data_IF_925542895160
#
_entry.id   IF_925542895160
#
_cell.length_a   1.000
_cell.length_b   1.000
_cell.length_c   1.000
_cell.angle_alpha   90.00
_cell.angle_beta   90.00
_cell.angle_gamma   90.00
#
_symmetry.space_group_name_H-M   'P 1'
#
loop_
_entity.id
_entity.type
_entity.pdbx_description
1 polymer ?
#
# COMPACT_ATOMS: atom_id res chain seq x y z
N UNK A 1 -57.02 24.97 41.72
CA UNK A 1 -56.81 25.04 43.59
C UNK A 1 -55.11 23.93 43.26
N UNK A 2 -53.91 24.33 43.86
CA UNK A 2 -53.88 24.68 45.25
C UNK A 2 -53.53 22.79 46.25
N UNK A 3 -52.62 22.33 46.15
CA UNK A 3 -51.65 21.52 47.64
C UNK A 3 -51.18 20.43 47.50
N UNK A 4 -49.80 20.09 47.40
CA UNK A 4 -48.62 20.11 48.27
C UNK A 4 -48.48 19.56 48.72
N UNK A 5 -46.75 19.30 49.23
CA UNK A 5 -46.42 18.49 50.40
C UNK A 5 -46.11 17.17 49.88
N UNK A 6 -44.90 16.49 49.76
CA UNK A 6 -43.44 16.79 50.27
C UNK A 6 -42.56 15.78 51.35
N UNK A 7 -41.65 15.25 51.07
CA UNK A 7 -40.50 15.27 51.83
C UNK A 7 -40.03 13.93 52.13
N UNK A 8 -39.16 13.35 52.36
CA UNK A 8 -38.34 13.18 52.59
C UNK A 8 -37.31 12.46 52.48
N UNK A 9 -35.85 12.52 52.00
CA UNK A 9 -34.73 12.78 52.53
C UNK A 9 -34.44 11.35 53.18
N UNK A 10 -32.68 10.72 52.75
CA UNK A 10 -32.00 9.76 53.44
C UNK A 10 -30.85 9.50 52.50
N UNK A 11 -29.99 10.51 52.10
CA UNK A 11 -28.81 10.69 53.04
C UNK A 11 -27.64 9.37 52.78
N UNK A 12 -26.23 9.68 51.96
CA UNK A 12 -25.16 9.59 52.25
C UNK A 12 -24.76 8.43 52.81
N UNK A 13 -23.75 7.78 51.99
CA UNK A 13 -21.98 7.74 52.16
C UNK A 13 -21.60 6.10 51.05
N UNK A 14 -20.76 6.32 50.60
CA UNK A 14 -19.72 5.97 50.71
C UNK A 14 -18.41 5.71 49.45
N UNK A 15 -17.13 6.31 49.55
CA UNK A 15 -16.24 6.41 49.11
C UNK A 15 -15.66 5.43 48.53
N UNK A 16 -15.02 5.53 47.29
CA UNK A 16 -15.25 4.51 46.60
C UNK A 16 -13.78 5.29 45.36
N UNK A 17 -12.68 5.74 45.16
CA UNK A 17 -11.59 6.40 44.55
C UNK A 17 -11.31 5.09 43.78
N UNK A 18 -11.81 5.04 42.60
CA UNK A 18 -10.51 4.31 42.22
C UNK A 18 -10.24 5.25 40.69
N UNK A 19 -8.67 6.27 41.28
CA UNK A 19 -7.79 6.57 40.13
C UNK A 19 -7.35 5.17 39.33
N UNK A 20 -7.15 5.17 38.03
CA UNK A 20 -7.22 4.06 37.11
C UNK A 20 -6.20 5.32 36.21
N UNK A 21 -4.83 5.43 37.40
CA UNK A 21 -3.41 6.10 36.17
C UNK A 21 -3.11 4.77 35.67
N UNK A 22 -3.68 4.70 34.02
CA UNK A 22 -3.51 3.94 33.35
C UNK A 22 -2.58 4.87 32.32
N UNK A 23 -1.37 3.93 32.39
CA UNK A 23 0.47 4.40 31.31
C UNK A 23 -0.66 5.06 30.51
N UNK A 24 -0.46 5.81 29.77
CA UNK A 24 -0.35 6.27 28.24
C UNK A 24 0.87 6.21 28.08
N UNK A 25 1.40 5.06 27.20
CA UNK A 25 3.05 5.15 26.88
C UNK A 25 3.02 6.67 25.56
N UNK A 26 3.70 7.28 26.30
CA UNK A 26 4.28 8.51 25.36
C UNK A 26 4.75 8.18 24.21
N UNK A 27 3.66 8.51 23.29
CA UNK A 27 3.93 8.35 21.99
C UNK A 27 5.21 8.91 21.48
N UNK A 28 6.59 8.63 21.21
CA UNK A 28 7.65 9.43 21.02
C UNK A 28 7.28 10.35 19.67
N UNK A 29 7.00 11.35 19.34
CA UNK A 29 6.86 12.14 18.33
C UNK A 29 8.11 12.35 17.46
N UNK A 30 8.00 12.02 16.36
CA UNK A 30 9.03 10.82 15.46
C UNK A 30 9.85 12.79 15.26
N UNK A 31 11.05 12.42 15.43
CA UNK A 31 12.16 13.67 15.22
C UNK A 31 11.64 14.62 13.81
N UNK A 32 12.00 15.42 13.78
CA UNK A 32 11.40 16.35 12.59
C UNK A 32 12.17 16.18 11.57
N UNK A 33 11.55 16.28 10.29
CA UNK A 33 11.51 15.82 9.00
C UNK A 33 12.66 16.88 8.14
N UNK A 34 13.81 16.50 8.08
CA UNK A 34 15.26 16.57 7.26
C UNK A 34 14.45 16.99 6.01
N UNK A 35 14.41 18.82 5.93
CA UNK A 35 14.08 19.29 4.66
C UNK A 35 15.17 19.02 3.79
N UNK A 36 15.07 18.02 2.42
CA UNK A 36 15.61 18.39 1.53
C UNK A 36 15.30 19.39 0.95
N UNK A 37 16.94 20.25 0.87
CA UNK A 37 16.59 21.56 -0.44
C UNK A 37 16.24 21.22 -1.50
N UNK A 38 15.28 21.61 -1.79
CA UNK A 38 14.79 21.72 -3.47
C UNK A 38 15.62 22.63 -4.11
N UNK A 39 17.05 22.81 -4.31
CA UNK A 39 17.56 23.36 -5.08
C UNK A 39 17.73 22.60 -6.72
N UNK A 40 17.14 23.63 -7.21
CA UNK A 40 18.20 23.05 -9.12
C UNK A 40 17.90 21.74 -9.73
N UNK A 41 16.68 21.66 -10.43
CA UNK A 41 16.53 20.96 -11.61
C UNK A 41 17.05 21.93 -12.64
N UNK A 42 18.10 22.19 -13.37
CA UNK A 42 18.49 23.00 -14.30
C UNK A 42 17.54 22.24 -15.48
N UNK A 43 16.79 23.33 -16.19
CA UNK A 43 16.10 22.59 -17.49
C UNK A 43 16.92 22.06 -18.37
N UNK A 44 17.22 21.36 -18.98
CA UNK A 44 17.96 20.86 -20.27
C UNK A 44 16.92 20.75 -21.36
N UNK A 45 16.32 22.19 -21.79
CA UNK A 45 15.38 22.10 -23.20
C UNK A 45 15.81 21.61 -24.52
N UNK A 46 15.78 20.54 -24.52
CA UNK A 46 15.84 19.46 -25.83
C UNK A 46 14.69 20.37 -26.85
N UNK A 47 15.50 20.96 -27.85
CA UNK A 47 14.16 21.92 -29.04
C UNK A 47 13.50 21.06 -29.74
N UNK A 48 12.19 20.81 -29.34
CA UNK A 48 11.43 20.17 -30.43
C UNK A 48 10.35 21.20 -31.31
N UNK A 49 10.73 21.27 -32.48
CA UNK A 49 9.82 22.38 -33.48
C UNK A 49 8.07 21.99 -33.31
N UNK A 50 7.71 21.02 -32.61
CA UNK A 50 6.12 20.22 -32.62
C UNK A 50 5.30 21.41 -31.69
N UNK A 51 4.31 21.83 -32.03
CA UNK A 51 3.28 23.20 -31.28
C UNK A 51 2.83 22.53 -30.59
N UNK A 52 2.22 21.09 -30.98
CA UNK A 52 1.06 20.23 -30.50
C UNK A 52 1.43 18.71 -29.61
N UNK A 53 3.30 18.51 -29.59
CA UNK A 53 3.21 17.38 -28.60
C UNK A 53 3.60 18.15 -27.00
N UNK A 54 2.13 17.34 -26.51
CA UNK A 54 2.41 17.75 -25.33
C UNK A 54 3.50 16.36 -25.16
N UNK A 55 4.48 17.44 -24.14
CA UNK A 55 5.92 16.87 -23.99
C UNK A 55 5.78 15.72 -22.90
N UNK A 56 5.59 14.86 -22.75
CA UNK A 56 5.93 13.70 -21.22
C UNK A 56 6.83 14.04 -20.34
N UNK A 57 5.64 14.62 -19.19
CA UNK A 57 6.77 14.50 -18.47
C UNK A 57 6.92 13.53 -16.98
N UNK A 58 8.19 13.24 -17.17
CA UNK A 58 9.15 12.51 -16.23
C UNK A 58 9.24 13.39 -15.25
N UNK A 59 8.74 12.59 -13.66
CA UNK A 59 8.60 12.84 -12.33
C UNK A 59 9.19 11.42 -11.45
N UNK A 60 9.71 12.13 -10.44
CA UNK A 60 10.12 11.24 -9.03
C UNK A 60 8.93 10.71 -8.92
N UNK A 61 8.70 8.75 -8.25
CA UNK A 61 7.92 8.33 -8.18
C UNK A 61 8.28 7.77 -6.69
N UNK A 62 7.20 7.71 -5.32
CA UNK A 62 7.86 7.60 -4.32
C UNK A 62 6.42 6.62 -3.74
N UNK A 63 6.56 5.40 -2.89
CA UNK A 63 5.75 4.91 -2.12
C UNK A 63 6.08 4.29 -1.16
N UNK A 64 5.58 4.17 0.21
CA UNK A 64 5.24 3.19 1.16
C UNK A 64 4.46 2.59 1.66
N UNK A 65 4.17 1.49 2.18
CA UNK A 65 3.11 1.01 3.16
C UNK A 65 3.62 0.18 3.78
N UNK A 66 2.53 0.13 5.10
CA UNK A 66 2.22 -1.27 5.69
C UNK A 66 1.23 -2.15 4.83
N UNK A 67 1.70 -3.40 4.99
CA UNK A 67 0.94 -4.70 4.11
C UNK A 67 0.69 -5.53 4.74
N UNK A 68 -0.26 -6.36 4.76
CA UNK A 68 -0.78 -7.64 4.83
C UNK A 68 -1.05 -8.53 3.85
N UNK A 69 -0.05 -10.12 3.88
CA UNK A 69 -0.70 -10.99 3.13
C UNK A 69 -0.97 -12.18 3.31
N UNK A 70 -1.60 -12.79 2.43
CA UNK A 70 -2.65 -14.31 3.07
C UNK A 70 -1.77 -15.37 1.91
N UNK A 71 -1.42 -16.47 2.75
CA UNK A 71 -1.15 -16.95 1.73
C UNK A 71 -2.69 -18.26 1.61
N UNK A 72 -2.81 -18.19 -0.19
CA UNK A 72 -4.17 -19.31 -0.17
C UNK A 72 -3.93 -20.14 -1.20
N UNK A 73 -4.60 -20.94 -1.73
CA UNK A 73 -4.93 -21.57 -2.52
C UNK A 73 -5.37 -20.88 -4.32
N UNK A 74 -5.38 -21.64 -5.36
CA UNK A 74 -5.58 -20.74 -6.59
C UNK A 74 -7.46 -20.45 -6.44
N UNK A 75 -8.33 -21.03 -5.49
CA UNK A 75 -9.72 -20.75 -5.22
C UNK A 75 -9.75 -19.59 -4.23
N UNK A 76 -8.52 -18.87 -3.90
CA UNK A 76 -8.87 -17.84 -2.31
C UNK A 76 -8.69 -18.76 -0.83
N UNK A 77 -8.72 -20.30 -0.30
CA UNK A 77 -9.04 -21.08 0.34
C UNK A 77 -7.43 -20.92 0.92
N UNK A 78 -7.11 -20.31 2.60
CA UNK A 78 -6.20 -21.05 2.99
C UNK A 78 -5.48 -21.74 2.88
N UNK A 79 -3.90 -21.64 2.56
CA UNK A 79 -2.89 -22.90 2.33
C UNK A 79 -2.01 -22.55 3.00
N UNK A 80 -0.92 -23.50 3.50
CA UNK A 80 0.42 -24.29 4.02
C UNK A 80 1.18 -24.39 3.13
N UNK A 81 0.54 -24.65 1.99
CA UNK A 81 1.44 -25.60 0.80
C UNK A 81 1.52 -24.81 -0.01
N UNK A 82 2.81 -25.17 -1.21
CA UNK A 82 2.98 -24.44 -2.26
C UNK A 82 2.51 -25.75 -3.96
N UNK A 83 2.38 -24.78 -5.43
CA UNK A 83 1.94 -23.33 -4.82
C UNK A 83 1.60 -22.70 -4.52
N UNK A 84 1.08 -21.21 -4.33
CA UNK A 84 0.31 -20.72 -3.67
C UNK A 84 0.31 -19.21 -4.28
N UNK A 85 -1.02 -18.78 -3.72
CA UNK A 85 -1.05 -16.92 -3.73
C UNK A 85 -0.59 -16.63 -3.12
N UNK A 86 -0.39 -15.54 -2.98
CA UNK A 86 0.10 -13.80 -1.59
C UNK A 86 -0.90 -12.90 -1.59
N UNK A 87 -1.83 -13.10 -2.14
CA UNK A 87 -2.73 -11.59 -2.28
C UNK A 87 -2.53 -11.00 -0.98
N UNK A 88 -2.43 -9.44 -1.26
CA UNK A 88 -2.43 -8.62 -0.09
C UNK A 88 -2.87 -7.22 -0.14
N UNK A 89 -3.01 -6.82 1.21
CA UNK A 89 -3.83 -5.08 1.10
C UNK A 89 -2.53 -4.34 1.82
N UNK A 90 -2.51 -3.30 1.90
CA UNK A 90 -2.03 -2.14 2.68
C UNK A 90 -2.81 -1.00 2.44
N UNK A 91 -1.83 -0.30 3.64
CA UNK A 91 -2.05 1.07 3.57
C UNK A 91 -0.84 2.01 3.72
N UNK A 92 -0.96 3.36 3.14
CA UNK A 92 0.66 3.91 3.17
C UNK A 92 0.23 5.48 2.87
N UNK A 93 1.10 6.31 2.41
CA UNK A 93 1.23 7.17 1.59
C UNK A 93 2.02 7.05 -0.09
N UNK A 94 1.61 7.69 -0.96
CA UNK A 94 2.15 8.02 -2.34
C UNK A 94 2.65 9.39 -2.88
N UNK A 95 3.73 9.37 -3.19
CA UNK A 95 4.19 11.08 -3.38
C UNK A 95 3.24 11.89 -3.98
N UNK A 96 2.33 10.79 -4.97
CA UNK A 96 1.95 11.45 -5.97
C UNK A 96 0.19 11.65 -5.80
N UNK A 97 -0.32 10.90 -4.52
CA UNK A 97 -1.68 10.13 -4.23
C UNK A 97 -1.97 11.17 -2.33
N UNK A 98 -0.87 10.99 -2.25
CA UNK A 98 -0.80 11.09 -0.48
C UNK A 98 -1.36 10.06 0.01
N UNK A 99 -2.59 10.07 1.04
CA UNK A 99 -3.19 8.57 1.63
C UNK A 99 -3.05 7.85 0.18
N UNK A 100 -2.57 6.47 0.59
CA UNK A 100 -3.30 5.46 -0.22
C UNK A 100 -3.43 4.19 0.30
N UNK A 101 -4.27 3.24 -0.69
CA UNK A 101 -4.27 1.91 -0.40
C UNK A 101 -3.57 1.07 -1.74
N UNK A 102 -3.13 0.01 -1.27
CA UNK A 102 -2.67 -0.87 -2.24
C UNK A 102 -3.16 -2.21 -2.32
N UNK A 103 -3.27 -2.60 -3.57
CA UNK A 103 -4.01 -4.37 -3.33
C UNK A 103 -2.75 -4.62 -4.73
N UNK A 104 -1.96 -6.20 -3.62
CA UNK A 104 -1.12 -7.16 -4.44
C UNK A 104 -1.43 -8.27 -4.65
N UNK A 105 -1.11 -8.60 -5.65
CA UNK A 105 -1.05 -10.41 -5.61
C UNK A 105 0.20 -10.97 -6.45
N UNK A 106 0.55 -11.99 -5.69
CA UNK A 106 2.01 -12.34 -5.90
C UNK A 106 1.64 -14.33 -6.12
N UNK A 107 2.57 -15.17 -7.07
CA UNK A 107 2.57 -16.35 -7.19
C UNK A 107 3.77 -16.85 -6.52
N UNK A 108 3.99 -17.76 -5.30
CA UNK A 108 4.49 -18.54 -4.87
C UNK A 108 4.78 -19.55 -5.08
N UNK A 109 5.95 -20.57 -6.09
CA UNK A 109 6.55 -21.86 -6.22
C UNK A 109 7.66 -22.12 -6.37
N UNK A 110 7.73 -23.58 -6.08
CA UNK A 110 9.08 -24.12 -5.92
C UNK A 110 10.29 -24.34 -7.18
N UNK A 111 10.96 -23.83 -7.22
CA UNK A 111 11.81 -23.58 -8.28
C UNK A 111 13.16 -24.32 -8.49
N UNK A 112 14.09 -24.06 -9.56
CA UNK A 112 15.19 -24.83 -9.57
C UNK A 112 16.24 -24.32 -8.32
N UNK A 113 16.04 -23.16 -8.29
CA UNK A 113 16.83 -22.44 -6.66
C UNK A 113 16.03 -22.43 -5.29
N UNK A 114 14.86 -23.31 -5.33
CA UNK A 114 13.81 -23.03 -3.90
C UNK A 114 12.60 -22.11 -4.46
N UNK A 115 12.17 -21.88 -3.45
CA UNK A 115 10.88 -21.14 -3.17
C UNK A 115 11.47 -19.18 -4.24
N UNK A 116 10.51 -19.29 -5.13
CA UNK A 116 10.17 -18.40 -5.47
C UNK A 116 9.01 -17.28 -5.89
N UNK A 117 9.13 -16.17 -6.13
CA UNK A 117 7.59 -15.03 -6.24
C UNK A 117 7.90 -14.88 -7.69
N UNK A 118 6.70 -14.40 -8.24
CA UNK A 118 6.54 -14.00 -9.31
C UNK A 118 5.13 -13.03 -9.44
N UNK A 119 5.05 -12.12 -10.18
CA UNK A 119 3.49 -11.13 -10.35
C UNK A 119 2.41 -12.08 -10.56
N UNK A 120 1.36 -12.14 -9.83
CA UNK A 120 -0.31 -12.60 -10.41
C UNK A 120 -1.05 -11.35 -10.70
N UNK A 121 -2.02 -11.75 -11.41
CA UNK A 121 -2.99 -10.90 -11.39
C UNK A 121 -3.97 -10.21 -10.23
N UNK A 122 -4.02 -8.67 -10.18
CA UNK A 122 -4.61 -8.56 -9.03
C UNK A 122 -5.99 -8.46 -9.12
N UNK A 123 -6.37 -9.23 -10.08
CA UNK A 123 -7.90 -8.99 -10.65
C UNK A 123 -8.40 -10.62 -9.68
N UNK A 124 -7.41 -11.53 -10.20
CA UNK A 124 -8.00 -12.92 -9.61
C UNK A 124 -8.40 -12.71 -8.23
N UNK A 125 -8.17 -11.99 -7.22
CA UNK A 125 -8.82 -11.90 -5.61
C UNK A 125 -9.45 -10.60 -5.47
N UNK A 126 -9.15 -9.86 -6.16
CA UNK A 126 -9.44 -8.10 -5.84
C UNK A 126 -9.97 -7.28 -7.08
N UNK A 127 -10.65 -7.79 -7.79
CA UNK A 127 -12.17 -7.26 -9.27
C UNK A 127 -12.70 -7.08 -8.98
N UNK A 128 -13.82 -7.38 -7.66
CA UNK A 128 -15.51 -6.98 -6.97
C UNK A 128 -14.82 -5.45 -6.57
N UNK A 129 -13.74 -5.34 -5.59
CA UNK A 129 -12.99 -4.33 -4.52
C UNK A 129 -12.65 -3.36 -5.47
N UNK A 130 -11.95 -3.45 -6.24
CA UNK A 130 -11.28 -2.28 -7.53
C UNK A 130 -12.76 -1.82 -7.98
N UNK A 131 -13.62 -2.37 -8.47
CA UNK A 131 -14.81 -2.14 -9.21
C UNK A 131 -15.30 -1.21 -8.78
N UNK A 132 -15.89 -1.82 -7.44
CA UNK A 132 -16.46 -0.87 -6.22
C UNK A 132 -15.41 0.75 -5.88
N UNK A 133 -14.69 0.79 -6.19
CA UNK A 133 -13.83 1.79 -6.43
C UNK A 133 -13.88 2.67 -7.50
N UNK A 134 -14.36 2.07 -8.48
CA UNK A 134 -14.47 2.72 -10.30
C UNK A 134 -13.22 2.16 -10.58
N UNK A 135 -12.50 1.27 -10.39
CA UNK A 135 -11.05 0.73 -11.30
C UNK A 135 -11.44 -0.17 -11.75
N UNK A 136 -11.04 -0.16 -13.52
CA UNK A 136 -11.20 -1.78 -14.00
C UNK A 136 -9.95 -1.84 -14.58
N UNK A 137 -9.51 -3.26 -14.04
CA UNK A 137 -7.93 -3.39 -14.51
C UNK A 137 -7.87 -4.74 -16.02
N UNK A 138 -7.84 -4.45 -17.19
CA UNK A 138 -8.62 -4.93 -18.08
C UNK A 138 -7.10 -5.78 -18.87
N UNK A 139 -6.00 -5.84 -17.54
CA UNK A 139 -4.68 -6.27 -17.89
C UNK A 139 -4.07 -7.01 -17.03
N UNK A 140 -4.14 -8.37 -17.67
CA UNK A 140 -4.05 -9.59 -16.41
C UNK A 140 -2.21 -9.75 -16.17
N UNK A 141 -1.06 -8.82 -16.71
CA UNK A 141 -0.07 -8.68 -16.44
C UNK A 141 0.59 -7.85 -14.96
N UNK A 142 -0.84 -7.04 -14.88
CA UNK A 142 -1.28 -6.02 -13.18
C UNK A 142 -1.12 -6.61 -12.05
N UNK A 143 0.31 -7.34 -11.60
CA UNK A 143 0.31 -7.87 -10.27
C UNK A 143 -0.04 -7.02 -8.79
N UNK A 144 -0.23 -5.38 -8.81
CA UNK A 144 -0.13 -4.75 -7.93
C UNK A 144 -1.03 -3.16 -8.35
N UNK A 145 -2.00 -2.83 -7.77
CA UNK A 145 -2.64 -1.62 -8.03
C UNK A 145 -2.52 -0.44 -6.55
N UNK A 146 -1.75 0.91 -6.53
CA UNK A 146 -1.95 1.43 -5.64
C UNK A 146 -3.41 2.49 -5.99
N UNK A 147 -4.10 3.40 -5.02
CA UNK A 147 -5.43 3.93 -4.93
C UNK A 147 -5.52 4.93 -4.23
N UNK A 148 -5.84 6.20 -4.05
CA UNK A 148 -6.47 6.94 -3.53
C UNK A 148 -7.91 6.67 -2.95
N UNK A 149 -8.77 5.97 -3.55
CA UNK A 149 -9.81 5.29 -3.06
C UNK A 149 -10.75 6.38 -3.71
N UNK A 150 -10.62 7.28 -4.73
CA UNK A 150 -11.23 8.37 -5.14
C UNK A 150 -11.39 8.37 -6.70
N UNK A 151 -10.89 7.16 -7.53
CA UNK A 151 -10.64 6.73 -8.58
C UNK A 151 -9.38 7.26 -9.72
N UNK A 152 -7.90 8.00 -8.78
CA UNK A 152 -6.90 7.96 -9.17
C UNK A 152 -6.65 6.30 -8.92
N UNK A 153 -5.63 5.63 -9.55
CA UNK A 153 -4.76 4.52 -9.29
C UNK A 153 -3.81 4.77 -10.35
N UNK A 154 -2.75 3.42 -9.93
CA UNK A 154 -1.59 3.94 -10.55
C UNK A 154 -1.38 2.00 -10.78
N UNK A 155 -0.79 1.45 -11.58
CA UNK A 155 -0.78 -0.01 -11.75
C UNK A 155 0.52 -0.64 -12.37
N UNK A 156 1.28 -1.55 -11.61
CA UNK A 156 2.48 -1.93 -11.13
C UNK A 156 2.25 -3.64 -12.11
N UNK A 157 3.51 -4.04 -13.04
CA UNK A 157 3.66 -5.15 -13.96
C UNK A 157 5.29 -5.43 -12.86
N UNK A 158 4.95 -6.85 -12.36
CA UNK A 158 5.95 -7.68 -11.85
C UNK A 158 6.65 -8.24 -12.88
N UNK A 159 8.38 -7.39 -12.71
CA UNK A 159 9.19 -7.93 -13.63
C UNK A 159 10.23 -8.99 -13.06
N UNK A 160 10.78 -8.91 -12.23
CA UNK A 160 11.71 -9.72 -11.44
C UNK A 160 11.52 -9.51 -9.59
N UNK A 161 11.80 -10.73 -9.33
CA UNK A 161 11.63 -10.72 -7.30
C UNK A 161 12.69 -11.46 -7.20
N UNK A 162 13.59 -10.88 -6.13
CA UNK A 162 14.63 -11.55 -5.65
C UNK A 162 13.93 -11.47 -4.19
N UNK A 163 13.87 -12.59 -3.48
CA UNK A 163 13.54 -12.90 -1.96
C UNK A 163 14.28 -13.66 -1.34
N UNK A 164 15.06 -13.43 0.21
CA UNK A 164 15.77 -13.95 1.08
C UNK A 164 15.12 -14.19 2.23
N UNK A 165 14.64 -15.36 2.53
CA UNK A 165 14.47 -15.87 3.70
C UNK A 165 15.13 -16.13 5.01
N UNK A 166 14.14 -15.72 5.98
CA UNK A 166 14.25 -16.52 7.26
C UNK A 166 13.05 -16.50 8.31
N UNK A 167 13.22 -17.43 9.45
CA UNK A 167 12.51 -17.55 9.57
C UNK A 167 10.86 -16.71 10.59
N UNK A 168 11.68 -15.43 10.89
CA UNK A 168 11.22 -14.18 11.37
C UNK A 168 10.66 -13.08 10.21
N UNK A 169 11.26 -13.17 9.18
CA UNK A 169 11.14 -12.06 8.02
C UNK A 169 11.95 -12.77 6.72
N UNK A 170 11.31 -12.42 6.12
CA UNK A 170 11.78 -12.10 4.58
C UNK A 170 11.93 -11.05 3.71
N UNK A 171 12.88 -11.01 3.10
CA UNK A 171 13.29 -9.63 2.49
C UNK A 171 13.14 -9.88 1.14
N UNK A 172 12.30 -8.75 0.39
CA UNK A 172 12.14 -8.90 -1.08
C UNK A 172 12.75 -7.65 -1.51
N UNK A 173 13.36 -7.65 -3.11
CA UNK A 173 13.46 -6.52 -3.90
C UNK A 173 13.28 -6.92 -5.36
N UNK A 174 12.07 -6.01 -5.72
CA UNK A 174 11.50 -6.78 -7.13
C UNK A 174 11.25 -5.40 -7.85
N UNK A 175 11.89 -5.33 -9.19
CA UNK A 175 11.69 -4.46 -10.38
C UNK A 175 10.54 -4.60 -10.87
N UNK A 176 9.88 -3.74 -10.70
CA UNK A 176 8.44 -3.55 -11.82
C UNK A 176 7.79 -2.03 -12.73
N UNK A 177 7.40 -2.41 -13.18
CA UNK A 177 7.12 -1.61 -14.61
C UNK A 177 5.93 -0.63 -14.56
N UNK A 178 5.13 0.75 -14.25
CA UNK A 178 4.56 1.24 -14.19
C UNK A 178 3.57 0.85 -15.62
N UNK A 179 2.33 0.47 -15.81
CA UNK A 179 1.96 0.34 -16.54
C UNK A 179 0.36 1.18 -17.04
N UNK A 180 -0.12 1.82 -16.38
CA UNK A 180 -0.71 2.71 -16.61
C UNK A 180 -1.96 3.13 -15.08
N UNK A 181 -2.78 3.19 -14.96
CA UNK A 181 -3.71 3.77 -14.13
C UNK A 181 -4.82 4.17 -14.17
N UNK A 182 -5.36 4.69 -13.13
CA UNK A 182 -6.68 5.72 -13.70
C UNK A 182 -6.67 7.26 -13.44
N UNK A 183 -7.81 7.44 -13.75
CA UNK A 183 -7.65 9.70 -13.07
C UNK A 183 -6.34 9.82 -14.10
N UNK A 184 -6.04 10.59 -13.41
CA UNK A 184 -4.72 11.03 -13.34
C UNK A 184 -3.26 10.78 -14.05
N UNK A 185 -3.75 9.37 -14.11
CA UNK A 185 -2.43 8.54 -14.12
C UNK A 185 -2.73 7.63 -15.24
N UNK A 186 -3.87 7.97 -16.58
CA UNK A 186 -4.12 7.12 -17.40
C UNK A 186 -3.40 7.36 -18.19
N UNK A 187 -2.58 6.20 -18.95
CA UNK A 187 -1.65 6.34 -19.60
C UNK A 187 -0.15 6.32 -19.10
N UNK A 188 -0.02 6.14 -17.55
CA UNK A 188 1.28 6.66 -17.57
C UNK A 188 2.24 5.57 -17.53
N UNK A 189 3.11 5.42 -17.36
CA UNK A 189 4.26 4.21 -17.66
C UNK A 189 5.32 4.89 -16.88
N UNK A 190 6.03 3.62 -16.99
CA UNK A 190 7.56 4.22 -16.11
C UNK A 190 8.11 2.86 -15.12
N UNK A 191 9.31 3.39 -14.86
CA UNK A 191 10.10 1.78 -13.80
C UNK A 191 10.44 2.13 -12.34
N UNK A 192 9.84 1.40 -11.73
CA UNK A 192 10.38 1.41 -10.06
C UNK A 192 11.35 0.21 -9.71
N UNK A 193 11.70 0.19 -8.35
CA UNK A 193 12.36 -0.92 -7.43
C UNK A 193 11.61 -0.82 -6.24
N UNK A 194 11.14 -1.99 -5.34
CA UNK A 194 10.36 -2.35 -5.01
C UNK A 194 10.99 -2.82 -4.02
N UNK A 195 11.30 -2.42 -2.85
CA UNK A 195 12.03 -2.77 -1.57
C UNK A 195 11.04 -3.03 -0.26
N UNK A 196 11.22 -4.23 0.31
CA UNK A 196 10.80 -4.86 1.96
C UNK A 196 11.06 -5.64 2.00
N UNK A 197 9.90 -6.04 3.12
CA UNK A 197 10.03 -7.49 3.73
C UNK A 197 8.32 -7.72 4.43
N UNK A 198 8.49 -8.99 4.80
CA UNK A 198 7.31 -9.67 5.42
C UNK A 198 7.45 -10.80 6.23
N UNK A 199 6.80 -10.92 7.28
CA UNK A 199 6.95 -11.97 8.20
C UNK A 199 6.22 -13.11 7.70
N UNK A 200 6.85 -14.27 7.40
CA UNK A 200 6.30 -15.32 6.66
C UNK A 200 4.71 -16.04 7.81
N UNK A 201 4.96 -15.84 9.01
CA UNK A 201 4.11 -16.53 10.07
C UNK A 201 3.18 -15.78 10.18
N UNK A 202 2.87 -14.56 9.89
CA UNK A 202 1.47 -13.79 9.96
C UNK A 202 1.19 -12.71 8.85
N UNK A 203 2.30 -13.12 7.70
CA UNK A 203 2.18 -12.32 6.22
C UNK A 203 1.94 -10.05 7.01
N UNK A 204 2.50 -9.79 7.81
CA UNK A 204 2.79 -8.21 7.82
C UNK A 204 3.75 -7.83 7.72
N UNK A 205 4.03 -6.94 7.09
CA UNK A 205 4.94 -6.33 6.18
C UNK A 205 5.15 -4.97 5.97
N UNK A 206 5.81 -4.45 5.19
CA UNK A 206 6.17 -3.03 4.89
C UNK A 206 6.60 -3.38 3.03
N UNK A 207 6.32 -2.26 2.12
CA UNK A 207 6.75 -1.89 1.15
C UNK A 207 7.62 -0.79 1.00
N UNK A 208 8.28 -0.19 -0.07
CA UNK A 208 9.00 1.18 -0.41
C UNK A 208 8.96 0.95 -2.17
N UNK A 209 8.18 1.72 -2.36
CA UNK A 209 8.20 1.66 -4.12
C UNK A 209 8.99 3.17 -4.79
N UNK A 210 10.69 3.02 -4.79
CA UNK A 210 11.73 4.28 -5.64
C UNK A 210 11.59 4.41 -7.02
N UNK A 211 10.90 4.84 -7.74
CA UNK A 211 11.55 5.03 -9.42
C UNK A 211 10.59 6.05 -10.10
N UNK A 212 10.50 6.22 -11.43
CA UNK A 212 10.15 7.55 -12.30
C UNK A 212 8.97 7.21 -13.03
N UNK A 213 7.99 8.21 -12.96
CA UNK A 213 6.91 7.99 -13.98
C UNK A 213 6.82 9.24 -14.54
N UNK A 214 6.13 8.46 -16.14
CA UNK A 214 5.65 9.20 -17.06
C UNK A 214 4.44 9.66 -17.43
N UNK A 215 4.03 10.96 -17.68
CA UNK A 215 2.15 10.92 -18.11
C UNK A 215 2.17 11.42 -19.49
#
# INVERSE_FOLDING_TARGET
>A
MKKSMRAKLGMMTLAGSVLMASCVPTMEEPAQIQQVTESEALVNTTSSTDLNARKSVEKNYFERFANQLAQVDENGNPTNDFPAYLPGTGTGNSSHMGKASTFINQFASYGEYGLGTVGASVTQFYSEQLEALGIIVDNDEVSSVTTDGKGNSVWFKNIQNKVSFSEERSNFEAEVEIVGGTGKFENATGTATVSGYFNPSNGQGMSTIQGRIEY
#
